data_IF_039618228896
#
_entry.id   IF_039618228896
#
_cell.length_a   1.000
_cell.length_b   1.000
_cell.length_c   1.000
_cell.angle_alpha   90.00
_cell.angle_beta   90.00
_cell.angle_gamma   90.00
#
_symmetry.space_group_name_H-M   'P 1'
#
loop_
_entity.id
_entity.type
_entity.pdbx_description
1 polymer ?
#
# COMPACT_ATOMS: atom_id res chain seq x y z
N UNK A 1 28.79 -70.40 4.42
CA UNK A 1 29.65 -69.12 4.75
C UNK A 1 29.15 -68.15 4.86
N UNK A 2 29.11 -67.06 5.61
CA UNK A 2 28.42 -66.41 6.93
C UNK A 2 27.64 -65.31 5.97
N UNK A 3 26.71 -64.83 6.66
CA UNK A 3 25.77 -63.91 6.57
C UNK A 3 26.77 -63.05 7.48
N UNK A 4 26.54 -61.23 6.73
CA UNK A 4 26.46 -59.62 7.91
C UNK A 4 25.07 -59.62 8.48
N UNK A 5 25.06 -59.12 9.25
CA UNK A 5 24.25 -58.83 10.09
C UNK A 5 24.48 -56.98 9.86
N UNK A 6 23.58 -56.09 9.70
CA UNK A 6 23.53 -54.53 10.29
C UNK A 6 22.75 -54.61 11.45
N UNK A 7 23.31 -54.56 12.78
CA UNK A 7 22.39 -53.82 13.53
C UNK A 7 22.15 -52.51 13.72
N UNK A 8 20.81 -51.92 13.79
CA UNK A 8 20.60 -50.87 14.02
C UNK A 8 20.91 -50.33 15.62
N UNK A 9 21.89 -49.28 15.75
CA UNK A 9 22.10 -48.58 17.52
C UNK A 9 20.57 -47.86 17.46
N UNK A 10 20.15 -47.42 18.16
CA UNK A 10 18.78 -46.45 18.88
C UNK A 10 20.19 -45.10 18.87
N UNK A 11 19.20 -44.02 18.78
CA UNK A 11 20.07 -42.26 19.29
C UNK A 11 19.72 -42.40 20.84
N UNK A 12 20.97 -41.30 21.23
CA UNK A 12 20.65 -41.14 22.84
C UNK A 12 19.83 -40.34 23.27
N UNK A 13 18.94 -40.80 24.37
CA UNK A 13 17.77 -39.88 24.82
C UNK A 13 18.11 -38.45 25.60
N UNK A 14 17.87 -37.65 24.35
CA UNK A 14 17.88 -36.10 24.60
C UNK A 14 17.17 -35.79 26.02
N UNK A 15 17.60 -35.18 27.08
CA UNK A 15 16.68 -35.04 28.51
C UNK A 15 16.41 -33.46 28.07
N UNK A 16 15.25 -33.48 28.56
CA UNK A 16 14.91 -32.67 28.77
C UNK A 16 15.17 -31.63 29.11
N UNK A 17 15.71 -30.07 29.19
CA UNK A 17 16.35 -28.80 29.82
C UNK A 17 15.28 -28.05 30.47
N UNK A 18 15.77 -28.23 31.83
CA UNK A 18 14.76 -27.33 32.70
C UNK A 18 15.24 -25.81 32.33
N UNK A 19 13.52 -25.29 31.78
CA UNK A 19 13.45 -23.82 31.87
C UNK A 19 13.96 -22.94 33.15
N UNK A 20 14.82 -22.15 33.24
CA UNK A 20 14.81 -21.08 34.44
C UNK A 20 14.74 -20.09 33.42
N UNK A 21 13.64 -19.36 34.64
CA UNK A 21 12.70 -18.75 34.51
C UNK A 21 13.58 -17.41 34.14
N UNK A 22 13.29 -16.45 33.17
CA UNK A 22 13.36 -14.78 33.22
C UNK A 22 12.43 -14.34 33.49
N UNK A 23 12.56 -14.49 35.17
CA UNK A 23 11.65 -12.76 35.64
C UNK A 23 11.93 -11.39 35.05
N UNK A 24 11.44 -10.67 33.81
CA UNK A 24 12.09 -9.62 33.36
C UNK A 24 10.87 -8.66 34.62
N UNK A 25 11.58 -7.91 35.26
CA UNK A 25 11.45 -6.79 36.00
C UNK A 25 10.77 -5.87 34.97
N UNK A 26 9.68 -5.20 35.35
CA UNK A 26 9.08 -4.18 34.09
C UNK A 26 10.39 -2.61 34.35
N UNK A 27 10.53 -1.95 33.89
CA UNK A 27 11.73 -0.57 33.75
C UNK A 27 10.54 0.44 34.55
N UNK A 28 11.11 1.49 35.15
CA UNK A 28 10.35 2.22 36.46
C UNK A 28 9.85 3.38 35.45
N UNK A 29 8.50 3.74 35.49
CA UNK A 29 7.85 4.63 35.65
C UNK A 29 8.37 6.26 35.53
N UNK A 30 8.58 7.01 34.64
CA UNK A 30 9.02 8.56 34.90
C UNK A 30 7.85 9.36 35.44
N UNK A 31 7.66 9.37 36.95
CA UNK A 31 7.01 10.82 37.16
C UNK A 31 6.35 11.16 36.53
N UNK A 32 5.00 11.47 36.05
CA UNK A 32 4.19 13.25 35.38
C UNK A 32 3.66 13.62 36.35
N UNK A 33 4.97 15.06 36.94
CA UNK A 33 3.86 16.32 37.37
C UNK A 33 2.56 16.56 36.73
N UNK A 34 1.65 16.72 37.45
CA UNK A 34 0.35 17.47 36.61
C UNK A 34 1.13 19.09 36.12
N UNK A 35 1.25 19.52 35.22
CA UNK A 35 1.08 21.01 34.40
C UNK A 35 -0.38 21.83 34.82
N UNK A 36 0.16 23.14 35.30
CA UNK A 36 -1.25 24.12 35.84
C UNK A 36 -1.68 24.26 34.66
N UNK A 37 -2.78 24.51 34.18
CA UNK A 37 -3.29 25.18 32.98
C UNK A 37 -3.32 27.11 32.92
N UNK A 38 -2.55 27.57 32.58
CA UNK A 38 -2.51 28.85 32.28
C UNK A 38 -3.57 29.70 30.93
N UNK A 39 -4.30 30.27 31.34
CA UNK A 39 -5.17 30.71 30.58
C UNK A 39 -4.69 31.61 29.10
N UNK A 40 -6.02 31.13 28.37
CA UNK A 40 -5.50 31.78 26.87
C UNK A 40 -6.66 32.91 26.76
N UNK A 41 -5.60 33.86 26.20
CA UNK A 41 -6.22 35.47 26.35
C UNK A 41 -5.81 35.20 24.45
N UNK A 42 -7.33 35.88 23.84
CA UNK A 42 -7.61 36.03 22.47
C UNK A 42 -6.54 37.25 22.19
N UNK A 43 -6.00 36.92 20.66
CA UNK A 43 -5.34 38.28 20.25
C UNK A 43 -6.17 38.87 19.64
N UNK A 44 -6.16 40.18 19.33
CA UNK A 44 -6.98 41.18 18.26
C UNK A 44 -6.97 40.97 16.34
N UNK A 45 -7.90 41.31 16.15
CA UNK A 45 -7.73 41.23 14.52
C UNK A 45 -6.78 41.99 13.81
N UNK A 46 -6.03 41.38 12.71
CA UNK A 46 -5.15 42.33 11.86
C UNK A 46 -6.28 42.64 10.55
N UNK A 47 -5.84 44.06 10.38
CA UNK A 47 -6.45 44.83 8.91
C UNK A 47 -5.69 44.43 7.59
N UNK A 48 -6.96 44.51 6.87
CA UNK A 48 -6.73 44.06 5.39
C UNK A 48 -5.97 45.30 4.76
N UNK A 49 -5.48 44.89 4.17
CA UNK A 49 -4.98 45.99 2.58
C UNK A 49 -4.50 44.73 1.51
N UNK A 50 -4.49 45.06 0.31
CA UNK A 50 -3.03 45.40 -0.75
C UNK A 50 -3.21 44.13 -1.76
N UNK A 51 -4.03 43.93 -2.28
CA UNK A 51 -3.83 43.80 -4.05
C UNK A 51 -2.73 43.87 -4.39
N UNK A 52 -1.35 43.25 -4.85
CA UNK A 52 -1.12 43.85 -6.30
C UNK A 52 -0.49 42.50 -6.91
N UNK A 53 -1.54 43.38 -7.99
CA UNK A 53 -0.99 42.51 -9.68
C UNK A 53 0.49 42.04 -10.13
N UNK A 54 0.72 40.85 -10.83
CA UNK A 54 1.67 40.45 -11.50
C UNK A 54 1.42 40.92 -12.88
N UNK A 55 2.42 41.09 -13.49
CA UNK A 55 2.44 41.14 -14.94
C UNK A 55 2.60 40.07 -15.89
N UNK A 56 1.68 40.10 -17.22
CA UNK A 56 1.86 38.50 -17.92
C UNK A 56 3.00 38.71 -18.40
N UNK A 57 4.20 38.11 -18.23
CA UNK A 57 5.15 37.88 -19.54
C UNK A 57 4.67 36.51 -20.45
N UNK A 58 4.85 36.96 -21.51
CA UNK A 58 4.78 35.67 -22.53
C UNK A 58 5.81 34.78 -22.87
N UNK A 59 5.45 33.58 -22.95
CA UNK A 59 6.51 32.57 -23.65
C UNK A 59 6.88 32.63 -25.13
N UNK A 60 7.87 32.89 -25.51
CA UNK A 60 8.05 32.47 -26.67
C UNK A 60 8.77 31.10 -26.99
N UNK A 61 8.39 30.32 -28.07
CA UNK A 61 8.33 28.57 -28.24
C UNK A 61 9.60 28.90 -29.13
N UNK A 62 10.84 27.88 -28.58
CA UNK A 62 11.61 27.49 -29.38
C UNK A 62 11.81 25.97 -28.85
N UNK A 63 11.56 24.85 -30.14
CA UNK A 63 11.53 23.72 -30.35
C UNK A 63 13.24 23.07 -30.85
N UNK A 64 13.59 22.23 -29.77
CA UNK A 64 14.66 21.51 -30.40
C UNK A 64 14.64 20.58 -31.09
N UNK A 65 15.52 20.27 -31.93
CA UNK A 65 15.85 18.78 -32.58
C UNK A 65 15.91 18.08 -32.42
N UNK A 66 14.92 16.35 -33.48
CA UNK A 66 15.54 15.17 -33.30
C UNK A 66 16.73 15.05 -33.52
N UNK A 67 17.29 13.82 -32.64
CA UNK A 67 18.05 13.11 -33.40
C UNK A 67 18.96 12.34 -31.87
N UNK A 68 18.53 10.80 -31.91
CA UNK A 68 19.33 9.83 -31.96
C UNK A 68 19.54 8.54 -31.89
N UNK A 69 18.89 7.52 -32.35
CA UNK A 69 19.10 5.90 -32.10
C UNK A 69 20.20 5.40 -31.50
N UNK A 70 20.74 5.08 -30.25
CA UNK A 70 21.66 4.01 -30.83
C UNK A 70 21.68 3.73 -28.82
N UNK A 71 21.92 2.28 -28.54
CA UNK A 71 22.08 0.89 -29.10
C UNK A 71 21.66 -0.20 -28.08
N UNK A 72 20.88 -0.87 -28.54
CA UNK A 72 20.56 -2.21 -27.66
C UNK A 72 21.65 -3.19 -27.36
N UNK A 73 22.24 -3.27 -26.52
CA UNK A 73 22.97 -4.36 -25.89
C UNK A 73 22.77 -5.36 -25.57
N UNK A 74 22.90 -6.59 -26.05
CA UNK A 74 22.46 -7.97 -26.07
C UNK A 74 22.72 -8.09 -24.58
N UNK A 75 21.72 -8.66 -23.99
CA UNK A 75 21.87 -9.33 -22.56
C UNK A 75 21.11 -10.62 -22.98
N UNK A 76 22.46 -11.89 -22.34
CA UNK A 76 21.97 -13.55 -22.43
C UNK A 76 20.99 -13.70 -21.28
N UNK A 77 19.67 -14.54 -21.58
CA UNK A 77 19.26 -14.80 -20.45
C UNK A 77 19.42 -16.45 -20.33
N UNK A 78 19.08 -16.84 -18.83
CA UNK A 78 18.64 -18.14 -18.68
C UNK A 78 17.30 -18.44 -17.98
N UNK A 79 16.57 -18.71 -19.01
CA UNK A 79 15.08 -19.08 -19.05
C UNK A 79 13.94 -17.83 -19.47
N UNK A 80 13.70 -17.93 -20.62
CA UNK A 80 12.50 -17.05 -21.29
C UNK A 80 11.53 -17.45 -19.98
N UNK A 81 10.70 -16.42 -19.56
CA UNK A 81 9.25 -16.91 -19.56
C UNK A 81 8.35 -16.30 -20.73
N UNK A 82 7.47 -17.06 -21.01
CA UNK A 82 6.45 -17.28 -22.21
C UNK A 82 6.52 -15.48 -22.43
N UNK A 83 6.03 -15.14 -24.06
CA UNK A 83 5.85 -13.96 -23.92
C UNK A 83 4.26 -13.83 -23.72
N UNK A 84 3.66 -12.57 -23.22
CA UNK A 84 2.79 -12.96 -22.82
C UNK A 84 1.58 -12.70 -23.97
N UNK A 85 0.87 -13.16 -23.97
CA UNK A 85 -0.50 -13.48 -25.03
C UNK A 85 -0.25 -12.25 -26.02
N UNK A 86 -0.74 -12.05 -27.18
CA UNK A 86 -0.81 -10.93 -28.00
C UNK A 86 -2.40 -10.42 -27.58
N UNK A 87 -2.54 -9.23 -27.71
CA UNK A 87 -4.08 -7.94 -27.00
C UNK A 87 -5.10 -8.42 -27.59
N UNK A 88 -5.43 -9.03 -28.77
CA UNK A 88 -6.31 -9.53 -29.59
C UNK A 88 -6.92 -10.67 -28.34
N UNK A 89 -6.12 -11.85 -27.75
CA UNK A 89 -6.56 -12.41 -27.13
C UNK A 89 -7.28 -11.82 -25.39
N UNK A 90 -6.59 -10.75 -25.21
CA UNK A 90 -6.84 -10.67 -24.21
C UNK A 90 -8.50 -9.27 -23.99
N UNK A 91 -8.25 -8.67 -25.50
CA UNK A 91 -9.79 -8.21 -26.27
C UNK A 91 -10.96 -9.05 -26.24
N UNK A 92 -10.78 -10.47 -26.58
CA UNK A 92 -11.60 -11.62 -26.83
C UNK A 92 -12.23 -12.25 -25.28
N UNK A 93 -11.25 -12.08 -24.49
CA UNK A 93 -11.00 -12.64 -22.34
C UNK A 93 -11.92 -11.35 -22.03
N UNK A 94 -11.93 -10.14 -22.72
CA UNK A 94 -12.58 -8.98 -21.98
C UNK A 94 -14.39 -8.65 -22.48
N UNK A 95 -14.30 -9.92 -23.94
CA UNK A 95 -16.04 -9.76 -24.12
C UNK A 95 -16.79 -10.70 -23.39
N UNK A 96 -16.17 -11.92 -23.26
CA UNK A 96 -15.93 -13.69 -22.57
C UNK A 96 -16.28 -13.05 -20.89
N UNK A 97 -15.69 -12.19 -20.47
CA UNK A 97 -15.64 -11.81 -19.25
C UNK A 97 -17.03 -11.34 -18.84
N UNK A 98 -17.53 -9.84 -19.80
CA UNK A 98 -18.42 -9.00 -19.76
C UNK A 98 -20.17 -10.21 -19.91
N UNK A 99 -19.34 -11.01 -21.11
CA UNK A 99 -21.39 -11.76 -20.92
C UNK A 99 -20.96 -12.90 -19.59
N UNK A 100 -20.10 -13.51 -18.68
CA UNK A 100 -20.12 -14.06 -17.93
C UNK A 100 -21.12 -13.00 -16.64
N UNK A 101 -21.22 -11.54 -16.90
CA UNK A 101 -22.14 -11.08 -15.43
C UNK A 101 -24.02 -11.38 -16.32
N UNK A 102 -24.32 -11.53 -17.35
CA UNK A 102 -25.43 -11.45 -17.48
C UNK A 102 -25.99 -12.92 -17.60
N UNK A 103 -24.90 -13.93 -16.89
CA UNK A 103 -25.42 -15.79 -16.36
C UNK A 103 -24.98 -15.64 -15.49
N UNK A 104 -25.29 -14.75 -13.80
CA UNK A 104 -25.07 -15.63 -12.38
C UNK A 104 -25.82 -16.55 -12.57
N UNK A 105 -25.05 -17.71 -11.58
CA UNK A 105 -26.37 -18.82 -11.66
C UNK A 105 -27.45 -18.38 -10.51
N UNK A 106 -28.67 -19.17 -10.52
CA UNK A 106 -29.74 -18.99 -10.18
C UNK A 106 -29.65 -18.85 -8.36
N UNK A 107 -30.19 -17.61 -8.18
CA UNK A 107 -29.90 -17.52 -6.76
C UNK A 107 -28.57 -16.68 -6.14
N UNK A 108 -28.05 -16.25 -7.04
CA UNK A 108 -26.52 -15.02 -7.35
C UNK A 108 -27.08 -13.38 -7.77
N UNK A 109 -26.35 -12.83 -6.92
CA UNK A 109 -25.38 -13.01 -5.96
C UNK A 109 -26.11 -13.28 -4.65
N UNK A 110 -25.21 -14.09 -3.77
CA UNK A 110 -25.76 -13.65 -2.62
C UNK A 110 -26.39 -12.85 -1.61
N UNK A 111 -26.52 -12.46 -0.82
CA UNK A 111 -27.01 -11.34 -0.13
C UNK A 111 -27.27 -11.41 1.36
N UNK A 112 -25.83 -11.07 1.87
CA UNK A 112 -26.10 -11.47 3.43
C UNK A 112 -26.50 -9.73 4.14
N UNK A 113 -27.26 -9.98 4.78
CA UNK A 113 -27.09 -8.63 6.22
C UNK A 113 -26.55 -8.93 7.10
N UNK A 114 -26.15 -8.07 7.83
CA UNK A 114 -24.71 -8.26 9.06
C UNK A 114 -25.66 -8.00 9.95
N UNK A 115 -25.93 -9.10 10.53
CA UNK A 115 -26.79 -8.65 11.88
C UNK A 115 -28.19 -7.59 11.74
N UNK A 116 -28.40 -6.83 12.78
CA UNK A 116 -28.55 -5.54 12.90
C UNK A 116 -28.38 -4.50 12.47
N UNK A 117 -27.31 -4.44 12.15
CA UNK A 117 -26.26 -3.22 11.24
C UNK A 117 -26.94 -2.48 10.17
N UNK A 118 -27.62 -1.54 9.38
CA UNK A 118 -27.58 -1.26 8.05
C UNK A 118 -26.92 -1.47 7.22
N UNK A 119 -26.12 -2.61 7.16
CA UNK A 119 -25.10 -3.01 6.44
C UNK A 119 -25.45 -4.51 5.79
N UNK A 120 -25.08 -4.29 4.40
CA UNK A 120 -25.33 -5.66 3.67
C UNK A 120 -24.32 -5.92 2.89
N UNK A 121 -23.48 -6.99 2.50
CA UNK A 121 -22.31 -7.75 1.91
C UNK A 121 -23.03 -8.53 1.05
N UNK A 122 -22.90 -8.16 -0.66
CA UNK A 122 -22.89 -8.78 -1.87
C UNK A 122 -21.76 -9.69 -2.04
N UNK A 123 -22.32 -11.11 -2.34
CA UNK A 123 -21.27 -12.09 -2.78
C UNK A 123 -20.83 -12.52 -4.26
N UNK A 124 -20.71 -12.06 -4.88
CA UNK A 124 -20.79 -12.70 -5.95
C UNK A 124 -19.40 -13.93 -6.28
N UNK A 125 -19.99 -14.60 -7.27
CA UNK A 125 -19.20 -15.73 -7.99
C UNK A 125 -19.07 -15.24 -9.27
N UNK A 126 -17.65 -15.56 -9.69
CA UNK A 126 -17.14 -15.27 -11.28
C UNK A 126 -15.87 -15.94 -11.30
N UNK A 127 -14.83 -16.01 -12.31
CA UNK A 127 -13.69 -16.25 -12.74
C UNK A 127 -12.97 -15.31 -13.07
N UNK A 128 -11.60 -15.30 -12.72
CA UNK A 128 -10.51 -14.58 -13.24
C UNK A 128 -9.22 -15.71 -13.72
N UNK A 129 -8.63 -14.57 -15.00
CA UNK A 129 -7.44 -15.74 -15.59
C UNK A 129 -6.56 -14.85 -14.97
N UNK A 130 -5.28 -15.42 -14.82
CA UNK A 130 -4.02 -14.90 -14.18
C UNK A 130 -2.83 -15.15 -15.43
N UNK A 131 -1.93 -14.76 -15.47
CA UNK A 131 -0.61 -15.37 -16.20
C UNK A 131 0.04 -16.59 -15.57
N UNK A 132 -0.27 -17.03 -14.30
CA UNK A 132 1.06 -17.54 -13.72
C UNK A 132 -0.42 -18.99 -12.89
N UNK A 133 -1.73 -18.65 -12.88
CA UNK A 133 -2.59 -19.34 -12.18
C UNK A 133 -3.83 -19.99 -12.82
N UNK A 134 -3.48 -19.58 -14.51
CA UNK A 134 -4.53 -19.94 -15.35
C UNK A 134 -5.91 -19.35 -15.14
N UNK A 135 -7.06 -19.89 -15.45
CA UNK A 135 -8.57 -19.03 -14.73
C UNK A 135 -8.36 -20.05 -13.50
N UNK A 136 -9.00 -19.45 -12.55
CA UNK A 136 -9.61 -19.62 -10.79
C UNK A 136 -11.12 -19.00 -10.63
N UNK A 137 -11.77 -19.58 -9.94
CA UNK A 137 -12.92 -19.36 -9.69
C UNK A 137 -12.51 -18.48 -8.28
N UNK A 138 -13.69 -17.46 -7.86
CA UNK A 138 -13.27 -16.48 -7.10
C UNK A 138 -15.02 -16.23 -6.29
N UNK A 139 -14.78 -15.65 -5.44
CA UNK A 139 -15.81 -14.87 -4.62
C UNK A 139 -15.56 -13.38 -4.23
N UNK A 140 -16.08 -12.81 -4.79
CA UNK A 140 -15.86 -11.03 -4.82
C UNK A 140 -17.14 -10.66 -3.64
N UNK A 141 -16.52 -9.92 -2.35
CA UNK A 141 -17.67 -9.41 -1.26
C UNK A 141 -17.66 -7.90 -1.89
N UNK A 142 -18.36 -7.19 -1.69
CA UNK A 142 -18.99 -5.81 -1.61
C UNK A 142 -19.86 -5.79 -0.94
N UNK A 143 -19.62 -4.58 -0.18
CA UNK A 143 -20.75 -3.82 1.13
C UNK A 143 -20.69 -2.75 0.55
N UNK A 144 -22.14 -2.56 0.99
CA UNK A 144 -22.98 -1.42 1.06
C UNK A 144 -23.74 -1.16 2.67
N UNK A 145 -23.34 -0.11 2.77
CA UNK A 145 -23.53 0.69 4.13
C UNK A 145 -22.20 1.29 4.59
N UNK A 146 -21.16 1.08 4.55
CA UNK A 146 -19.98 1.71 5.06
C UNK A 146 -20.07 2.96 5.34
N UNK A 147 -20.54 3.68 4.05
CA UNK A 147 -20.51 4.83 3.27
C UNK A 147 -21.42 6.00 4.41
N UNK A 148 -22.61 5.35 5.93
CA UNK A 148 -23.06 5.77 6.77
C UNK A 148 -22.43 6.17 7.36
N UNK A 149 -21.19 5.62 7.89
CA UNK A 149 -20.40 5.61 9.13
C UNK A 149 -18.84 6.46 8.48
N UNK A 150 -18.89 6.70 7.08
CA UNK A 150 -18.11 7.74 7.09
C UNK A 150 -17.04 6.88 6.43
N UNK A 151 -16.34 5.47 6.06
CA UNK A 151 -15.68 4.21 5.92
C UNK A 151 -15.92 4.10 4.27
N UNK A 152 -15.05 4.00 3.47
CA UNK A 152 -15.20 3.84 2.16
C UNK A 152 -15.92 2.02 1.79
N UNK A 153 -16.13 2.32 1.03
CA UNK A 153 -17.04 0.38 1.05
C UNK A 153 -15.79 -0.45 0.30
N UNK A 154 -15.99 -1.75 1.05
CA UNK A 154 -15.21 -3.18 1.04
C UNK A 154 -15.31 -3.00 -0.34
N UNK A 155 -14.12 -4.17 -1.14
CA UNK A 155 -14.20 -5.25 -2.58
C UNK A 155 -13.16 -5.80 -1.43
N UNK A 156 -13.63 -6.85 -1.52
CA UNK A 156 -12.53 -8.36 -0.99
C UNK A 156 -13.17 -9.71 -2.16
N UNK A 157 -11.74 -9.81 -2.16
CA UNK A 157 -11.45 -10.95 -3.65
C UNK A 157 -11.58 -11.66 -2.71
N UNK A 158 -11.58 -13.63 -3.27
CA UNK A 158 -11.08 -14.77 -2.53
C UNK A 158 -11.07 -15.59 -3.87
N UNK A 159 -9.91 -16.00 -3.59
CA UNK A 159 -9.78 -17.41 -4.84
C UNK A 159 -10.48 -17.92 -4.08
N UNK A 160 -11.24 -19.50 -4.98
CA UNK A 160 -11.65 -20.61 -5.00
C UNK A 160 -10.44 -21.46 -4.55
N UNK A 161 -10.48 -22.42 -3.61
CA UNK A 161 -9.96 -23.87 -3.30
C UNK A 161 -10.22 -24.50 -4.36
N UNK A 162 -9.30 -25.58 -4.94
CA UNK A 162 -10.07 -26.75 -6.10
C UNK A 162 -11.00 -27.52 -5.70
N UNK A 163 -10.71 -27.57 -4.19
CA UNK A 163 -11.95 -28.14 -3.59
C UNK A 163 -13.62 -28.14 -3.31
N UNK A 164 -13.31 -26.46 -3.61
CA UNK A 164 -14.69 -25.31 -2.97
C UNK A 164 -15.22 -25.22 -4.14
N UNK A 165 -16.67 -25.47 -3.69
CA UNK A 165 -17.95 -25.01 -4.38
C UNK A 165 -18.59 -23.78 -4.38
N UNK A 166 -19.08 -23.36 -5.45
CA UNK A 166 -19.42 -21.94 -5.73
C UNK A 166 -20.25 -21.49 -4.32
N UNK A 167 -20.92 -22.34 -3.31
CA UNK A 167 -21.42 -22.10 -1.91
C UNK A 167 -20.82 -22.38 -0.71
N UNK A 168 -19.74 -23.00 -1.01
CA UNK A 168 -18.61 -23.10 0.12
C UNK A 168 -17.77 -21.85 0.28
N UNK A 169 -18.49 -20.40 0.17
CA UNK A 169 -17.85 -19.10 0.73
C UNK A 169 -17.66 -18.89 1.82
N UNK A 170 -16.36 -18.27 2.13
CA UNK A 170 -16.18 -18.02 3.66
C UNK A 170 -16.64 -16.92 4.29
N UNK A 171 -17.40 -17.15 5.27
CA UNK A 171 -17.99 -15.81 6.39
C UNK A 171 -16.79 -14.63 6.56
N UNK A 172 -15.59 -15.03 6.70
CA UNK A 172 -14.75 -14.29 7.00
C UNK A 172 -15.13 -12.67 6.60
N UNK A 173 -15.30 -12.56 5.52
CA UNK A 173 -15.08 -10.86 4.96
C UNK A 173 -16.49 -10.46 5.51
N UNK A 174 -17.45 -11.25 5.36
CA UNK A 174 -18.68 -10.44 6.12
C UNK A 174 -18.44 -9.92 7.56
N UNK A 175 -18.34 -10.74 8.29
CA UNK A 175 -17.25 -10.60 9.40
C UNK A 175 -16.80 -9.05 9.69
N UNK A 176 -15.10 -8.84 8.38
CA UNK A 176 -14.53 -8.17 8.58
C UNK A 176 -15.64 -6.37 8.15
N UNK A 177 -16.43 -6.83 7.34
CA UNK A 177 -17.12 -5.37 6.92
C UNK A 177 -17.79 -5.50 8.26
N UNK A 178 -18.15 -5.98 9.15
CA UNK A 178 -18.89 -5.68 10.29
C UNK A 178 -17.90 -4.95 11.37
N UNK A 179 -17.15 -5.30 11.27
CA UNK A 179 -15.53 -4.91 12.09
C UNK A 179 -15.42 -3.22 11.66
N UNK A 180 -15.58 -3.01 10.27
CA UNK A 180 -14.97 -2.11 9.63
C UNK A 180 -16.30 -0.98 9.93
N UNK A 181 -17.63 -1.46 9.90
CA UNK A 181 -18.82 -0.62 10.37
C UNK A 181 -18.75 -0.13 11.79
N UNK A 182 -18.73 -0.86 12.54
CA UNK A 182 -17.87 -0.99 14.25
C UNK A 182 -17.27 0.21 14.49
N UNK A 183 -16.00 0.28 13.72
CA UNK A 183 -14.69 1.00 14.04
C UNK A 183 -15.51 2.59 13.35
N UNK A 184 -15.79 2.54 12.23
CA UNK A 184 -16.64 3.85 11.63
C UNK A 184 -17.72 5.23 12.44
N UNK A 185 -18.58 3.76 13.07
CA UNK A 185 -19.23 4.50 13.53
C UNK A 185 -19.02 5.08 15.14
N UNK A 186 -17.91 4.62 15.53
CA UNK A 186 -17.57 4.93 16.56
C UNK A 186 -16.78 6.20 16.96
N UNK A 187 -16.16 6.68 15.29
CA UNK A 187 -16.12 8.08 14.57
C UNK A 187 -14.81 8.20 15.50
N UNK A 188 -13.58 7.18 15.70
CA UNK A 188 -12.47 7.10 15.69
C UNK A 188 -11.68 6.20 15.34
N UNK A 189 -12.07 5.56 13.91
CA UNK A 189 -11.18 4.71 13.18
C UNK A 189 -11.69 4.59 12.11
N UNK A 190 -11.57 5.35 11.01
CA UNK A 190 -11.60 5.66 9.52
C UNK A 190 -10.50 4.93 8.92
N UNK A 191 -10.51 3.82 8.45
CA UNK A 191 -9.17 3.54 7.69
C UNK A 191 -9.28 3.88 6.44
N UNK A 192 -7.94 4.55 6.29
CA UNK A 192 -7.55 5.36 4.67
C UNK A 192 -6.93 4.55 3.53
N UNK A 193 -6.64 4.18 2.64
CA UNK A 193 -5.92 3.16 1.33
C UNK A 193 -4.86 3.11 2.51
N UNK A 194 -4.07 1.99 1.89
CA UNK A 194 -2.85 1.13 2.68
C UNK A 194 -2.97 1.17 4.71
N UNK A 195 -3.93 1.22 5.13
CA UNK A 195 -3.75 1.11 6.09
C UNK A 195 -3.41 -0.67 6.68
N UNK A 196 -3.07 -1.07 7.23
CA UNK A 196 -2.66 -2.43 7.66
C UNK A 196 -3.23 -2.40 9.56
N UNK A 197 -4.31 -3.39 9.05
CA UNK A 197 -5.31 -4.13 10.27
C UNK A 197 -4.53 -5.61 10.78
N UNK A 198 -4.04 -5.49 11.86
CA UNK A 198 -3.01 -6.93 12.35
C UNK A 198 -4.19 -7.51 13.22
N UNK A 199 -4.23 -8.95 12.86
CA UNK A 199 -4.59 -9.89 13.75
C UNK A 199 -4.25 -10.95 14.04
N UNK A 200 -4.81 -10.95 15.61
CA UNK A 200 -4.37 -11.68 16.72
C UNK A 200 -4.97 -13.51 16.70
N UNK A 201 -4.58 -14.56 16.00
CA UNK A 201 -5.12 -15.16 16.71
C UNK A 201 -4.79 -15.92 18.39
N UNK A 202 -5.44 -15.75 18.72
CA UNK A 202 -5.67 -15.95 20.43
C UNK A 202 -7.21 -16.20 20.55
N UNK A 203 -7.37 -16.50 21.79
CA UNK A 203 -8.70 -16.85 22.15
C UNK A 203 -9.54 -15.74 23.57
N UNK A 204 -10.24 -14.76 23.28
CA UNK A 204 -10.84 -14.24 21.85
C UNK A 204 -9.94 -14.06 20.68
N UNK A 205 -10.06 -14.09 19.36
CA UNK A 205 -9.37 -13.63 18.65
C UNK A 205 -9.12 -12.27 18.28
N UNK A 206 -8.57 -11.14 18.27
CA UNK A 206 -8.48 -9.82 18.15
C UNK A 206 -8.36 -9.03 16.62
N UNK A 207 -8.88 -8.39 16.67
CA UNK A 207 -8.49 -8.07 15.17
C UNK A 207 -7.99 -6.25 15.57
N UNK A 208 -6.72 -5.22 15.54
CA UNK A 208 -6.45 -4.27 15.58
C UNK A 208 -6.97 -3.74 14.24
N UNK A 209 -7.91 -2.56 14.22
CA UNK A 209 -8.46 -1.70 13.52
C UNK A 209 -7.72 -0.01 13.79
N UNK A 210 -7.17 -0.19 13.30
CA UNK A 210 -6.13 1.75 12.93
C UNK A 210 -6.12 1.96 15.00
N UNK A 211 -5.66 0.88 15.26
CA UNK A 211 -5.01 1.28 16.81
C UNK A 211 -6.27 1.09 17.95
N UNK A 212 -7.10 0.39 17.38
CA UNK A 212 -8.50 -0.15 18.20
C UNK A 212 -8.70 -2.00 17.91
N UNK A 213 -8.41 -2.36 19.18
CA UNK A 213 -8.65 -3.93 19.05
C UNK A 213 -10.34 -4.00 19.05
N UNK A 214 -11.09 -4.77 18.38
CA UNK A 214 -12.02 -5.45 18.29
C UNK A 214 -11.73 -7.12 18.69
N UNK A 215 -12.87 -7.66 19.36
CA UNK A 215 -12.99 -9.12 19.16
C UNK A 215 -13.75 -9.74 17.81
N UNK A 216 -13.23 -10.84 17.44
CA UNK A 216 -14.09 -11.25 16.60
C UNK A 216 -14.05 -13.03 16.70
N UNK A 217 -14.99 -13.31 16.11
CA UNK A 217 -15.20 -15.07 15.92
C UNK A 217 -13.93 -15.66 15.62
N UNK A 218 -14.05 -16.71 15.99
CA UNK A 218 -12.39 -17.19 16.37
C UNK A 218 -12.57 -18.47 14.48
N UNK A 219 -13.93 -19.13 14.71
CA UNK A 219 -14.44 -19.95 13.76
C UNK A 219 -14.87 -19.50 12.57
N UNK A 220 -15.14 -18.36 12.67
CA UNK A 220 -15.36 -17.77 11.12
C UNK A 220 -13.81 -17.28 10.68
N UNK A 221 -12.82 -17.27 11.01
CA UNK A 221 -11.29 -16.51 10.91
C UNK A 221 -10.52 -17.90 10.86
N UNK A 222 -11.14 -18.82 10.89
CA UNK A 222 -9.85 -20.11 10.93
C UNK A 222 -9.30 -20.32 9.55
N UNK A 223 -10.05 -20.36 8.68
CA UNK A 223 -9.60 -20.08 7.19
C UNK A 223 -8.58 -19.04 6.80
N UNK A 224 -8.12 -18.35 7.36
CA UNK A 224 -7.46 -17.26 7.27
C UNK A 224 -6.02 -17.21 8.62
N UNK A 225 -6.12 -18.15 9.27
CA UNK A 225 -4.85 -18.51 10.32
C UNK A 225 -3.68 -18.05 9.75
N UNK A 226 -3.14 -18.23 8.72
CA UNK A 226 -2.01 -18.10 8.26
C UNK A 226 -1.63 -16.60 7.56
N UNK A 227 -3.20 -15.72 7.90
CA UNK A 227 -2.62 -14.68 7.70
C UNK A 227 -2.38 -13.26 8.28
N UNK A 228 -1.94 -12.67 9.02
CA UNK A 228 -1.55 -11.71 10.17
C UNK A 228 -2.04 -10.64 10.07
N UNK A 229 -2.58 -10.16 8.58
CA UNK A 229 -2.89 -8.65 8.31
C UNK A 229 -3.86 -8.57 7.18
N UNK A 230 -4.88 -7.56 7.08
CA UNK A 230 -5.36 -7.44 6.62
C UNK A 230 -5.05 -5.74 6.01
N UNK A 231 -4.77 -5.56 4.42
CA UNK A 231 -4.45 -4.12 3.95
C UNK A 231 -5.62 -3.66 3.32
N UNK A 232 -5.71 -2.53 3.23
CA UNK A 232 -6.73 -1.60 2.31
C UNK A 232 -6.14 -1.20 1.20
N UNK A 233 -6.64 -0.91 0.06
CA UNK A 233 -6.12 -0.65 -1.15
C UNK A 233 -7.07 0.54 -1.58
N UNK A 234 -6.29 1.75 -2.41
CA UNK A 234 -7.03 2.46 -2.78
C UNK A 234 -7.70 1.73 -4.46
N UNK A 235 -8.87 2.07 -5.33
CA UNK A 235 -8.92 1.50 -6.02
C UNK A 235 -7.82 1.65 -6.81
N UNK A 236 -7.81 0.14 -7.80
CA UNK A 236 -6.37 0.04 -8.56
C UNK A 236 -6.54 -0.35 -9.75
N UNK A 237 -7.97 -1.08 -10.03
CA UNK A 237 -8.33 -1.66 -11.38
C UNK A 237 -9.46 -2.04 -11.20
N UNK A 238 -10.22 -1.73 -13.06
CA UNK A 238 -11.69 -1.68 -12.98
C UNK A 238 -11.67 -3.56 -12.71
N UNK A 239 -12.93 -3.86 -12.88
CA UNK A 239 -12.99 -5.36 -12.54
C UNK A 239 -14.24 -5.43 -13.50
N UNK A 240 -13.79 -5.77 -14.89
CA UNK A 240 -14.74 -6.04 -16.15
C UNK A 240 -15.79 -6.94 -15.77
N UNK A 241 -15.03 -8.12 -14.97
CA UNK A 241 -16.32 -9.31 -14.17
C UNK A 241 -17.14 -8.86 -13.36
N UNK A 242 -17.22 -7.58 -12.80
CA UNK A 242 -18.08 -7.41 -11.48
C UNK A 242 -18.92 -6.29 -11.93
N UNK A 243 -19.94 -6.10 -11.09
CA UNK A 243 -20.88 -4.97 -11.42
C UNK A 243 -20.34 -3.68 -11.23
N UNK A 244 -20.79 -2.46 -11.49
CA UNK A 244 -20.02 -1.23 -11.28
C UNK A 244 -20.12 -0.95 -10.30
N UNK A 245 -18.46 -1.47 -8.98
CA UNK A 245 -18.73 -1.11 -8.07
C UNK A 245 -18.81 0.46 -7.31
N UNK A 246 -19.16 -0.07 -6.16
CA UNK A 246 -19.55 1.40 -5.41
C UNK A 246 -18.47 2.29 -5.35
N UNK A 247 -18.43 3.37 -4.65
CA UNK A 247 -17.58 4.64 -4.42
C UNK A 247 -17.92 5.57 -3.78
N UNK A 248 -16.98 6.22 -2.53
CA UNK A 248 -15.41 5.66 -2.56
C UNK A 248 -15.45 3.71 -2.14
N UNK A 249 -14.84 3.51 -2.52
CA UNK A 249 -14.34 2.20 -2.12
C UNK A 249 -12.65 1.44 -1.83
N UNK A 250 -12.42 0.29 -1.14
CA UNK A 250 -11.07 -0.28 -0.79
C UNK A 250 -11.02 -1.34 -0.98
N UNK A 251 -10.35 -1.98 -1.40
CA UNK A 251 -9.73 -3.56 -2.04
C UNK A 251 -9.10 -3.80 -0.76
N UNK A 252 -9.74 -4.74 -0.33
CA UNK A 252 -9.13 -5.64 0.81
C UNK A 252 -7.70 -6.79 0.47
N UNK A 253 -6.73 -6.92 0.87
CA UNK A 253 -5.67 -7.68 0.52
C UNK A 253 -4.82 -8.38 1.78
N UNK A 254 -5.24 -9.81 1.95
CA UNK A 254 -4.90 -10.09 2.87
C UNK A 254 -3.14 -10.62 2.96
N UNK A 255 -1.96 -10.41 3.67
CA UNK A 255 -0.42 -10.21 4.49
C UNK A 255 -0.30 -11.77 5.11
N UNK A 256 0.08 -12.52 5.30
CA UNK A 256 1.06 -13.55 6.15
C UNK A 256 1.28 -13.05 6.98
N UNK A 257 1.44 -13.95 8.27
CA UNK A 257 1.56 -13.12 9.54
C UNK A 257 3.47 -12.97 9.16
N UNK A 258 4.60 -13.72 8.25
CA UNK A 258 5.82 -13.15 8.04
C UNK A 258 5.83 -11.66 7.18
N UNK A 259 4.76 -10.95 6.00
CA UNK A 259 4.32 -10.79 5.56
C UNK A 259 4.11 -9.02 6.13
N UNK A 260 2.71 -9.60 7.26
CA UNK A 260 2.98 -8.17 7.86
C UNK A 260 3.54 -7.54 8.90
N UNK A 261 4.73 -8.38 9.50
CA UNK A 261 5.64 -7.83 9.97
C UNK A 261 6.79 -6.62 9.29
N UNK A 262 6.80 -7.64 7.71
CA UNK A 262 7.97 -6.94 6.85
C UNK A 262 6.93 -5.43 6.63
N UNK A 263 5.61 -5.72 6.48
CA UNK A 263 5.19 -4.39 6.02
C UNK A 263 4.58 -2.85 7.16
N UNK A 264 4.68 -4.36 8.89
CA UNK A 264 5.32 -2.93 9.56
C UNK A 264 6.22 -2.36 9.94
N UNK A 265 7.28 -2.89 8.91
CA UNK A 265 8.77 -2.26 9.47
C UNK A 265 9.41 -1.57 8.45
N UNK A 266 8.98 -2.06 7.25
CA UNK A 266 9.49 -1.52 6.33
C UNK A 266 8.30 -0.90 4.67
N UNK A 267 7.36 -1.10 5.54
CA UNK A 267 6.22 -0.10 4.21
C UNK A 267 5.65 -1.54 4.00
N UNK A 268 4.00 -1.63 3.30
CA UNK A 268 3.37 -2.16 2.68
C UNK A 268 3.64 -2.28 1.17
N UNK A 269 4.03 -1.54 0.68
CA UNK A 269 4.20 -1.34 -1.00
C UNK A 269 5.44 -1.85 -0.99
N UNK A 270 6.42 -2.89 -0.41
CA UNK A 270 7.44 -3.66 -0.50
C UNK A 270 6.77 -4.99 -0.60
N UNK A 271 5.97 -5.30 0.18
CA UNK A 271 5.29 -6.52 -0.27
C UNK A 271 4.44 -6.53 -1.16
N UNK A 272 3.94 -5.44 -1.51
CA UNK A 272 2.97 -5.60 -2.76
C UNK A 272 3.79 -6.00 -3.78
N UNK A 273 4.78 -5.24 -4.26
CA UNK A 273 5.80 -5.26 -5.22
C UNK A 273 5.77 -6.90 -5.26
N UNK A 274 6.21 -8.14 -4.70
CA UNK A 274 6.51 -9.15 -4.24
C UNK A 274 5.16 -9.78 -5.03
N UNK A 275 4.13 -9.53 -4.19
CA UNK A 275 2.81 -9.99 -4.90
C UNK A 275 2.74 -9.84 -6.23
N UNK A 276 2.68 -8.75 -7.03
CA UNK A 276 3.06 -8.78 -8.06
C UNK A 276 4.23 -9.47 -8.94
N UNK A 277 5.11 -9.60 -8.73
CA UNK A 277 6.13 -10.67 -8.60
C UNK A 277 5.57 -12.03 -9.02
N UNK A 278 5.28 -12.05 -7.92
CA UNK A 278 4.85 -13.55 -7.77
C UNK A 278 3.28 -14.29 -8.56
N UNK A 279 2.65 -12.91 -8.65
CA UNK A 279 1.20 -13.39 -9.71
C UNK A 279 1.27 -12.79 -10.85
N UNK A 280 2.32 -12.45 -11.45
CA UNK A 280 2.50 -11.63 -12.61
C UNK A 280 1.43 -10.49 -12.83
N UNK A 281 0.64 -9.74 -11.76
CA UNK A 281 -0.37 -8.93 -12.22
C UNK A 281 -0.66 -7.44 -11.43
N UNK A 282 -0.53 -6.65 -12.34
CA UNK A 282 -0.08 -5.30 -11.73
C UNK A 282 -1.60 -4.46 -11.55
N UNK A 283 -1.68 -3.59 -10.61
CA UNK A 283 -0.64 -3.08 -9.69
C UNK A 283 -0.55 -4.25 -8.44
N UNK A 284 -1.76 -4.68 -8.36
CA UNK A 284 -1.54 -5.96 -7.35
C UNK A 284 -2.27 -7.17 -7.78
N UNK A 285 -2.35 -8.15 -7.12
CA UNK A 285 -3.75 -9.37 -7.32
C UNK A 285 -4.76 -8.98 -7.14
N UNK A 286 -6.03 -9.10 -7.63
CA UNK A 286 -7.30 -8.52 -7.39
C UNK A 286 -8.06 -9.28 -6.70
N UNK A 287 -7.20 -10.43 -6.12
CA UNK A 287 -7.52 -11.94 -5.19
C UNK A 287 -6.75 -11.92 -4.01
N UNK A 288 -7.46 -12.80 -3.16
CA UNK A 288 -6.29 -13.34 -2.07
C UNK A 288 -6.39 -14.31 -2.23
N UNK A 289 -5.21 -15.41 -2.75
CA UNK A 289 -5.42 -16.93 -1.98
C UNK A 289 -4.52 -17.11 -1.01
N UNK A 290 -5.59 -17.83 -0.20
CA UNK A 290 -5.60 -18.43 1.34
C UNK A 290 -4.60 -19.23 1.98
N UNK A 291 -3.84 -19.97 0.85
CA UNK A 291 -2.99 -21.23 0.90
C UNK A 291 -1.31 -20.94 0.25
N UNK A 292 -1.33 -19.50 -0.37
CA UNK A 292 -0.30 -19.33 -0.75
C UNK A 292 1.06 -19.17 0.29
N UNK A 293 2.56 -19.40 0.07
CA UNK A 293 3.39 -18.97 1.11
C UNK A 293 3.33 -17.34 1.10
N UNK A 294 4.55 -17.19 2.12
CA UNK A 294 4.79 -15.83 2.19
C UNK A 294 5.60 -15.41 0.58
N UNK A 295 5.83 -14.29 0.53
CA UNK A 295 6.09 -13.88 -1.17
C UNK A 295 7.74 -12.54 -0.36
N UNK A 296 7.92 -12.68 1.05
CA UNK A 296 8.77 -12.07 1.55
C UNK A 296 8.79 -12.46 2.80
N UNK A 297 10.30 -11.99 3.99
CA UNK A 297 10.22 -12.11 5.07
C UNK A 297 11.42 -11.17 5.80
N UNK A 298 11.46 -11.52 6.70
CA UNK A 298 12.61 -10.07 7.36
C UNK A 298 13.70 -10.32 7.48
N UNK A 299 13.89 -11.45 6.56
CA UNK A 299 15.69 -11.99 6.24
C UNK A 299 15.72 -11.71 5.25
N UNK A 300 14.71 -11.27 4.15
CA UNK A 300 14.71 -11.08 2.89
C UNK A 300 15.21 -9.24 2.69
N UNK A 301 14.98 -9.08 4.14
CA UNK A 301 15.55 -7.50 4.21
C UNK A 301 16.81 -6.76 4.52
N UNK A 302 17.64 -7.73 5.37
CA UNK A 302 18.71 -7.76 6.00
C UNK A 302 19.51 -7.11 4.99
N UNK A 303 20.22 -5.80 5.80
CA UNK A 303 21.33 -5.24 5.18
C UNK A 303 20.18 -3.83 4.33
N UNK A 304 18.92 -3.50 4.49
CA UNK A 304 18.20 -2.32 4.22
C UNK A 304 18.73 -1.40 4.77
N UNK A 305 18.78 0.22 4.31
CA UNK A 305 18.97 0.97 4.93
C UNK A 305 18.26 1.42 5.84
N UNK A 306 16.65 0.73 5.98
CA UNK A 306 15.86 1.20 7.28
C UNK A 306 16.67 0.55 8.40
N UNK A 307 17.15 -0.75 8.06
CA UNK A 307 18.00 -1.14 9.27
C UNK A 307 19.18 -0.24 9.95
N UNK A 308 20.40 -0.45 8.36
CA UNK A 308 21.99 0.32 8.48
C UNK A 308 22.05 1.52 8.43
N UNK A 309 20.99 2.48 8.07
CA UNK A 309 21.01 3.93 8.59
C UNK A 309 19.97 4.48 9.57
N UNK A 310 19.60 3.90 9.85
CA UNK A 310 18.03 4.32 10.95
C UNK A 310 17.70 5.79 11.14
N UNK A 311 16.88 6.18 9.95
CA UNK A 311 16.34 7.92 9.96
C UNK A 311 14.96 7.70 10.55
N UNK A 312 14.90 9.11 11.80
CA UNK A 312 13.33 9.06 12.26
C UNK A 312 12.12 8.85 10.45
N UNK A 313 11.31 7.83 11.06
CA UNK A 313 10.53 7.83 9.83
C UNK A 313 8.81 8.26 10.31
N UNK A 314 8.06 8.74 9.46
CA UNK A 314 6.13 9.38 9.69
C UNK A 314 5.71 8.40 8.54
N UNK A 315 4.53 7.81 8.98
CA UNK A 315 3.39 7.68 8.56
C UNK A 315 2.65 8.17 8.31
N UNK A 316 2.02 8.66 6.88
CA UNK A 316 1.20 9.83 6.93
C UNK A 316 0.24 9.08 5.74
N UNK A 317 -0.59 8.56 5.72
CA UNK A 317 -2.07 7.84 5.19
C UNK A 317 -2.35 8.72 3.95
N UNK A 318 -2.31 8.12 2.76
CA UNK A 318 -2.19 8.57 1.12
C UNK A 318 -1.16 9.55 1.15
N UNK A 319 0.06 10.18 2.03
CA UNK A 319 1.53 10.46 1.02
C UNK A 319 2.05 9.45 -0.03
N UNK A 320 1.74 9.86 -0.95
CA UNK A 320 2.69 9.39 -2.01
C UNK A 320 3.89 10.17 -2.94
N UNK A 321 4.63 8.82 -3.29
CA UNK A 321 5.63 9.86 -4.38
C UNK A 321 5.89 9.13 -5.39
N UNK A 322 5.83 9.65 -6.69
CA UNK A 322 6.59 8.82 -7.75
C UNK A 322 7.00 9.41 -8.77
N UNK A 323 7.76 8.85 -9.68
CA UNK A 323 8.89 9.36 -10.57
C UNK A 323 7.93 9.88 -12.09
N UNK A 324 7.60 10.63 -12.46
CA UNK A 324 7.47 10.60 -13.41
C UNK A 324 8.14 11.35 -14.98
N UNK A 325 7.85 10.09 -16.29
CA UNK A 325 8.58 10.12 -17.03
C UNK A 325 10.15 10.36 -16.95
N UNK A 326 10.52 9.69 -15.58
CA UNK A 326 12.20 9.43 -15.84
C UNK A 326 13.11 10.84 -15.20
N UNK A 327 11.91 11.41 -15.03
CA UNK A 327 12.69 13.35 -14.78
C UNK A 327 12.28 14.35 -13.89
N UNK A 328 10.94 13.55 -12.97
CA UNK A 328 10.15 14.68 -11.91
C UNK A 328 10.42 13.40 -10.69
N UNK A 329 10.69 13.61 -9.35
CA UNK A 329 9.86 13.51 -8.26
C UNK A 329 8.82 13.97 -7.61
N UNK A 330 7.75 13.51 -8.04
CA UNK A 330 6.63 14.01 -7.37
C UNK A 330 6.27 13.49 -6.55
N UNK A 331 6.22 13.99 -4.79
CA UNK A 331 5.98 14.22 -3.48
C UNK A 331 4.56 14.96 -3.71
N UNK A 332 3.52 13.69 -3.36
CA UNK A 332 2.28 14.48 -3.33
C UNK A 332 1.64 14.52 -1.50
N UNK A 333 1.44 15.44 -0.94
CA UNK A 333 0.82 15.41 0.16
C UNK A 333 -0.99 15.35 0.22
N UNK A 334 -1.69 14.28 1.04
CA UNK A 334 -3.17 14.42 0.21
C UNK A 334 -3.29 15.44 1.41
N UNK A 335 -4.89 16.21 0.82
CA UNK A 335 -5.72 16.92 0.74
C UNK A 335 -6.27 17.39 2.49
N UNK A 336 -6.51 16.11 2.57
CA UNK A 336 -7.14 16.04 4.40
C UNK A 336 -6.22 17.07 5.26
N UNK A 337 -7.06 17.65 5.51
CA UNK A 337 -6.38 19.22 6.67
C UNK A 337 -5.64 18.44 8.19
N UNK A 338 -6.18 17.75 8.55
CA UNK A 338 -5.21 16.92 9.81
C UNK A 338 -4.54 15.99 9.28
N UNK A 339 -4.16 14.96 8.11
CA UNK A 339 -3.07 14.75 7.45
C UNK A 339 -1.70 15.63 6.69
N UNK A 340 -2.34 16.76 6.53
CA UNK A 340 -1.32 17.95 6.06
C UNK A 340 -0.80 18.73 7.39
N UNK A 341 -1.49 18.88 8.32
CA UNK A 341 -0.93 19.18 9.70
C UNK A 341 0.18 18.29 10.53
N UNK A 342 -0.63 16.98 10.10
CA UNK A 342 0.24 16.10 10.61
C UNK A 342 1.90 15.52 10.11
N UNK A 343 1.91 15.76 8.97
CA UNK A 343 3.07 15.72 7.71
C UNK A 343 3.75 17.03 8.22
N UNK A 344 3.16 18.60 8.31
CA UNK A 344 3.86 19.82 8.54
C UNK A 344 4.41 19.71 9.85
N UNK A 345 3.79 19.56 11.11
CA UNK A 345 4.23 18.96 11.97
C UNK A 345 5.06 18.33 12.53
N UNK A 346 4.98 17.25 11.79
CA UNK A 346 6.49 15.89 11.26
C UNK A 346 7.99 16.96 10.64
N UNK A 347 7.43 17.16 9.93
CA UNK A 347 8.57 17.81 9.37
C UNK A 347 9.06 18.93 10.27
N UNK A 348 8.23 19.81 10.78
CA UNK A 348 8.86 21.03 11.80
C UNK A 348 9.53 20.16 12.78
N UNK A 349 9.00 19.62 13.79
CA UNK A 349 10.02 18.82 14.49
C UNK A 349 11.21 18.38 14.13
N UNK A 350 11.53 17.87 13.26
CA UNK A 350 12.77 16.91 12.61
C UNK A 350 13.66 17.97 12.43
N UNK A 351 12.98 18.94 12.01
CA UNK A 351 14.06 20.45 11.21
C UNK A 351 14.44 20.92 12.79
N UNK A 352 13.79 21.37 13.98
CA UNK A 352 14.05 21.60 15.36
C UNK A 352 15.39 20.58 15.43
N UNK A 353 15.30 19.56 15.49
CA UNK A 353 16.85 18.31 15.87
C UNK A 353 17.48 18.61 14.58
N UNK A 354 17.60 18.82 13.69
CA UNK A 354 18.42 18.25 12.66
C UNK A 354 18.79 17.46 11.94
N UNK A 355 17.39 16.78 12.56
CA UNK A 355 17.80 15.19 11.68
C UNK A 355 17.11 14.93 10.05
N UNK A 356 17.87 13.65 9.37
CA UNK A 356 17.32 13.72 8.33
C UNK A 356 15.65 13.01 8.85
N UNK A 357 15.08 12.96 7.95
CA UNK A 357 13.23 12.08 8.01
C UNK A 357 13.39 11.71 6.74
N UNK A 358 12.92 10.31 6.97
CA UNK A 358 11.92 9.56 6.66
C UNK A 358 10.48 9.72 6.08
N UNK A 359 9.70 9.10 4.90
CA UNK A 359 8.32 9.06 4.42
C UNK A 359 8.14 8.12 3.59
N UNK A 360 7.23 6.90 4.64
CA UNK A 360 6.48 6.35 3.65
C UNK A 360 5.47 6.67 3.00
N UNK A 361 5.83 5.88 1.70
CA UNK A 361 4.61 6.30 0.67
C UNK A 361 3.97 5.09 -0.26
N UNK A 362 2.44 5.76 -0.20
CA UNK A 362 1.56 4.45 -0.79
C UNK A 362 1.24 4.40 -2.05
N UNK A 363 1.42 3.45 -2.61
CA UNK A 363 0.75 3.03 -3.91
C UNK A 363 -0.38 4.26 -4.43
N UNK A 364 -0.51 5.28 -5.41
CA UNK A 364 -1.23 6.00 -6.27
C UNK A 364 -1.85 5.24 -7.14
N UNK A 365 -3.53 5.78 -7.18
CA UNK A 365 -4.43 4.63 -8.30
C UNK A 365 -3.28 4.89 -9.77
N UNK A 366 -2.77 6.04 -10.07
CA UNK A 366 -2.83 6.64 -11.23
C UNK A 366 -0.99 6.13 -11.42
N UNK A 367 -0.67 5.07 -10.72
CA UNK A 367 0.49 4.66 -11.36
C UNK A 367 0.91 3.62 -12.35
N UNK A 368 1.58 3.59 -13.31
CA UNK A 368 1.58 2.30 -14.18
C UNK A 368 3.03 1.18 -14.56
N UNK A 369 3.75 1.86 -12.89
CA UNK A 369 4.66 1.34 -12.42
C UNK A 369 5.09 1.00 -11.01
N UNK A 370 5.66 0.37 -10.87
CA UNK A 370 6.55 0.98 -9.19
C UNK A 370 7.95 0.21 -8.98
N UNK A 371 8.77 0.41 -7.85
CA UNK A 371 10.05 -0.03 -7.80
C UNK A 371 9.78 -1.34 -6.52
N UNK A 372 10.81 -2.24 -7.20
CA UNK A 372 10.76 -3.61 -6.15
C UNK A 372 12.41 -3.48 -5.67
N UNK A 373 12.48 -3.95 -3.71
CA UNK A 373 13.36 -4.32 -3.67
C UNK A 373 13.42 -5.38 -2.74
N UNK A 374 14.65 -6.03 -2.70
CA UNK A 374 14.94 -7.18 -1.68
C UNK A 374 16.84 -6.89 -1.57
N UNK A 375 16.82 -7.89 -0.80
CA UNK A 375 18.25 -8.55 0.07
C UNK A 375 19.26 -8.80 -1.81
N UNK A 376 20.08 -8.78 -1.84
CA UNK A 376 20.76 -9.16 -2.83
C UNK A 376 20.80 -8.41 -4.34
N UNK A 377 19.56 -7.78 -4.21
CA UNK A 377 19.37 -6.88 -5.40
C UNK A 377 20.58 -5.61 -5.83
N UNK A 378 21.34 -5.76 -6.72
CA UNK A 378 22.65 -4.97 -6.49
C UNK A 378 21.87 -3.74 -7.79
N UNK A 379 20.67 -3.85 -8.20
CA UNK A 379 19.87 -3.13 -9.17
C UNK A 379 18.83 -2.59 -8.95
N UNK A 380 18.57 -1.48 -9.04
CA UNK A 380 16.46 -1.25 -9.33
C UNK A 380 16.28 -2.21 -10.05
N UNK A 381 14.78 -2.29 -9.35
CA UNK A 381 13.41 -3.59 -10.22
C UNK A 381 12.38 -2.43 -10.48
N UNK A 382 12.06 -2.56 -11.53
CA UNK A 382 10.71 -2.00 -11.75
C UNK A 382 9.92 -3.16 -12.15
N UNK A 383 8.64 -2.84 -11.35
CA UNK A 383 7.63 -4.02 -12.11
C UNK A 383 6.64 -2.69 -12.88
N UNK A 384 6.27 -2.96 -14.45
CA UNK A 384 5.47 -2.14 -15.22
C UNK A 384 3.88 -2.77 -15.57
N UNK A 385 3.09 -1.87 -15.80
CA UNK A 385 1.90 -2.59 -16.22
C UNK A 385 2.14 -2.64 -18.23
N UNK A 386 2.94 -2.16 -18.59
CA UNK A 386 3.38 -1.82 -19.86
C UNK A 386 4.62 -1.39 -20.34
N UNK A 387 5.62 -1.88 -21.64
CA UNK A 387 6.75 -0.98 -22.03
C UNK A 387 6.91 0.14 -21.65
N UNK A 388 6.05 1.13 -21.76
CA UNK A 388 6.20 2.23 -21.68
C UNK A 388 5.46 2.78 -20.11
N UNK A 389 6.41 3.07 -19.44
CA UNK A 389 6.36 3.80 -18.06
C UNK A 389 6.63 5.28 -18.11
N UNK A 390 5.37 5.77 -17.49
CA UNK A 390 5.22 7.30 -17.03
C UNK A 390 5.08 7.59 -15.71
N UNK A 391 5.02 6.55 -14.93
CA UNK A 391 4.56 6.89 -13.28
C UNK A 391 4.91 5.86 -12.28
N UNK A 392 5.96 6.13 -12.12
CA UNK A 392 6.99 4.41 -11.48
C UNK A 392 6.33 5.46 -9.84
N UNK A 393 5.58 4.54 -8.39
CA UNK A 393 5.55 5.31 -7.76
C UNK A 393 6.74 4.13 -6.62
N UNK A 394 7.29 4.82 -5.58
CA UNK A 394 8.19 4.46 -4.73
C UNK A 394 7.93 4.06 -2.86
N UNK A 395 8.18 2.99 -2.49
CA UNK A 395 8.36 2.79 -1.00
C UNK A 395 8.27 3.64 -0.03
N UNK A 396 9.52 4.54 -0.42
CA UNK A 396 9.67 6.01 0.61
C UNK A 396 10.43 6.87 -0.03
N UNK A 397 10.39 8.13 0.92
CA UNK A 397 11.58 9.39 0.72
C UNK A 397 12.29 9.73 1.56
N UNK A 398 13.59 9.77 1.62
CA UNK A 398 14.66 10.36 2.88
C UNK A 398 14.56 11.70 1.93
N UNK A 399 14.82 12.69 3.12
CA UNK A 399 15.41 13.71 3.09
C UNK A 399 16.06 13.84 4.45
N UNK A 400 17.35 14.09 3.56
CA UNK A 400 19.08 14.31 4.94
C UNK A 400 19.14 15.67 4.31
N UNK A 401 19.04 16.55 5.03
CA UNK A 401 19.59 17.96 5.25
C UNK A 401 21.16 18.16 5.78
N UNK A 402 21.53 19.28 5.23
CA UNK A 402 22.97 19.63 5.64
C UNK A 402 24.21 18.82 4.76
N UNK A 403 23.67 18.59 3.78
CA UNK A 403 24.86 17.99 2.64
C UNK A 403 25.57 18.98 2.08
N UNK A 404 26.61 18.12 1.66
CA UNK A 404 27.74 19.43 0.93
C UNK A 404 26.85 19.88 -0.66
N UNK A 405 26.00 19.01 -0.92
CA UNK A 405 25.33 19.34 -2.38
C UNK A 405 24.16 18.76 -2.69
N UNK A 406 23.23 19.35 -3.49
CA UNK A 406 21.88 19.06 -3.71
C UNK A 406 21.92 18.13 -4.85
N UNK A 407 21.56 16.85 -4.17
CA UNK A 407 21.65 15.76 -5.21
C UNK A 407 20.35 15.05 -4.96
N UNK A 408 20.06 13.89 -5.76
CA UNK A 408 19.03 12.91 -4.91
C UNK A 408 19.13 11.62 -5.60
N UNK A 409 19.36 10.30 -5.05
CA UNK A 409 20.21 9.08 -5.20
C UNK A 409 18.60 7.96 -4.90
N UNK A 410 18.18 7.19 -5.90
CA UNK A 410 17.76 5.87 -5.62
C UNK A 410 18.20 4.86 -4.80
N UNK A 411 17.44 4.31 -3.96
CA UNK A 411 17.97 3.96 -2.89
C UNK A 411 16.39 2.97 -2.37
N UNK A 412 17.38 1.89 -2.98
CA UNK A 412 16.05 -0.02 -2.75
C UNK A 412 14.99 0.73 -3.93
N UNK A 413 13.82 0.85 -2.81
CA UNK A 413 12.57 0.77 -3.61
C UNK A 413 11.82 2.33 -3.20
N UNK A 414 13.28 3.20 -2.89
CA UNK A 414 12.92 4.73 -2.57
C UNK A 414 14.16 5.64 -2.98
N UNK A 415 13.48 6.86 -2.79
CA UNK A 415 14.86 8.05 -2.99
C UNK A 415 15.46 8.71 -1.68
N UNK A 416 16.61 8.95 -2.10
CA UNK A 416 17.37 9.85 -0.87
C UNK A 416 17.34 11.31 -1.49
N UNK A 417 16.69 12.51 -1.10
CA UNK A 417 17.53 13.51 -1.24
C UNK A 417 18.10 14.26 -0.11
N UNK A 418 19.47 14.90 -0.72
CA UNK A 418 20.47 14.92 0.09
C UNK A 418 20.52 16.38 -0.13
N UNK A 419 20.12 17.53 0.57
CA UNK A 419 19.82 18.70 0.40
C UNK A 419 21.18 19.58 1.65
N UNK A 420 21.50 20.84 0.32
CA UNK A 420 22.57 21.88 1.19
C UNK A 420 21.01 22.35 2.03
N UNK A 421 21.77 23.34 3.44
CA UNK A 421 21.06 24.20 3.91
C UNK A 421 20.21 25.20 3.71
N UNK A 422 20.87 26.07 2.40
CA UNK A 422 19.31 26.57 1.75
C UNK A 422 18.78 25.85 1.15
N UNK A 423 19.01 25.05 0.38
CA UNK A 423 17.72 24.18 -0.46
C UNK A 423 16.71 23.64 0.77
N UNK A 424 16.91 23.27 1.49
CA UNK A 424 16.17 22.48 2.73
C UNK A 424 15.64 23.31 3.35
N UNK A 425 16.02 24.58 3.68
CA UNK A 425 15.04 25.93 4.44
C UNK A 425 14.11 26.43 3.51
N UNK A 426 14.10 26.25 1.90
CA UNK A 426 13.19 26.64 1.08
C UNK A 426 12.01 25.29 1.07
N UNK A 427 12.76 24.51 1.29
CA UNK A 427 11.72 23.60 1.08
C UNK A 427 10.81 22.95 2.49
N UNK A 428 11.12 23.53 3.47
CA UNK A 428 10.79 23.19 4.85
C UNK A 428 9.65 24.68 4.89
N UNK A 429 10.02 25.89 4.40
CA UNK A 429 9.22 26.75 4.54
C UNK A 429 8.16 26.85 3.57
N UNK A 430 8.34 26.21 2.36
CA UNK A 430 6.87 25.82 1.70
C UNK A 430 6.16 24.41 2.09
N UNK A 431 6.94 24.03 2.84
CA UNK A 431 6.40 22.54 3.89
C UNK A 431 5.43 23.32 4.70
N UNK A 432 6.01 24.30 6.06
CA UNK A 432 5.17 24.39 6.96
C UNK A 432 4.35 25.71 6.16
N UNK A 433 4.22 26.28 5.39
CA UNK A 433 3.69 27.80 4.76
C UNK A 433 2.09 26.69 3.54
N UNK A 434 2.60 25.63 3.40
CA UNK A 434 1.24 24.53 2.81
C UNK A 434 1.28 24.85 1.01
N UNK A 435 2.53 25.57 0.81
CA UNK A 435 3.16 26.27 -0.41
C UNK A 435 3.82 25.13 -1.53
N UNK A 436 3.33 25.37 -2.95
CA UNK A 436 4.22 24.26 -3.70
C UNK A 436 6.02 24.39 -3.58
N UNK A 437 6.59 23.53 -3.72
CA UNK A 437 7.78 23.50 -3.88
C UNK A 437 8.55 23.32 -4.70
N UNK A 438 9.56 23.10 -5.93
CA UNK A 438 10.22 22.70 -6.70
C UNK A 438 11.68 23.02 -6.91
N UNK A 439 12.55 21.79 -6.80
CA UNK A 439 13.90 22.02 -7.37
C UNK A 439 14.53 21.07 -7.90
N UNK A 440 15.68 21.71 -8.95
CA UNK A 440 16.30 20.77 -9.66
C UNK A 440 17.60 20.07 -9.03
N UNK A 441 17.24 18.80 -8.66
CA UNK A 441 19.07 18.02 -8.28
C UNK A 441 19.51 17.24 -8.81
N UNK A 442 20.23 16.71 -9.12
CA UNK A 442 20.92 15.65 -9.55
C UNK A 442 21.86 14.71 -8.95
N UNK A 443 21.46 13.55 -9.56
CA UNK A 443 21.83 12.10 -9.36
C UNK A 443 23.76 11.99 -8.92
N UNK A 444 24.15 11.02 -8.67
CA UNK A 444 25.55 10.40 -8.46
C UNK A 444 26.45 10.72 -9.31
N UNK A 445 25.76 10.73 -10.88
CA UNK A 445 26.61 10.64 -11.86
C UNK A 445 26.85 12.06 -12.64
N UNK A 446 25.99 13.35 -11.72
CA UNK A 446 25.86 14.81 -12.01
C UNK A 446 25.44 14.88 -13.57
N UNK A 447 25.11 13.98 -14.10
CA UNK A 447 24.70 13.91 -15.92
C UNK A 447 22.53 14.27 -15.87
N UNK A 448 22.33 13.67 -15.33
CA UNK A 448 21.31 13.09 -14.94
C UNK A 448 20.51 14.44 -14.13
N UNK A 449 19.50 15.68 -14.45
CA UNK A 449 18.77 16.26 -13.75
C UNK A 449 17.53 15.71 -13.11
N UNK A 450 17.21 16.03 -12.04
CA UNK A 450 16.02 15.06 -11.78
C UNK A 450 14.91 16.51 -11.02
N UNK A 451 13.98 17.01 -11.08
CA UNK A 451 13.04 17.86 -10.43
C UNK A 451 12.60 17.46 -9.72
N UNK A 452 12.40 17.71 -8.42
CA UNK A 452 11.87 17.07 -7.21
C UNK A 452 10.62 18.33 -7.23
N UNK A 453 9.39 18.09 -7.07
CA UNK A 453 8.16 18.68 -7.01
C UNK A 453 7.60 18.16 -5.20
N UNK A 454 7.10 19.06 -4.36
CA UNK A 454 6.20 18.42 -3.54
C UNK A 454 4.53 19.56 -4.07
N UNK A 455 3.39 18.52 -3.61
CA UNK A 455 2.27 19.21 -4.28
C UNK A 455 1.13 18.45 -2.98
N UNK A 456 0.30 19.72 -3.18
CA UNK A 456 -0.57 19.75 -1.85
C UNK A 456 -2.21 19.39 -2.64
N UNK A 457 -2.65 17.63 -2.52
CA UNK A 457 -3.39 16.96 -3.09
C UNK A 457 -2.96 16.46 -4.16
N UNK A 458 -3.83 15.39 -4.90
CA UNK A 458 -3.96 15.29 -6.32
C UNK A 458 -4.97 16.06 -7.00
N UNK A 459 -4.37 16.25 -8.05
CA UNK A 459 -5.15 16.63 -9.63
C UNK A 459 -5.68 15.46 -9.98
N UNK A 460 -6.82 14.71 -9.55
CA UNK A 460 -7.66 13.46 -10.00
C UNK A 460 -8.61 14.25 -10.07
N UNK A 461 -9.14 14.42 -11.48
CA UNK A 461 -10.32 14.36 -11.92
C UNK A 461 -11.42 13.48 -11.79
N UNK A 462 -12.19 13.63 -10.70
CA UNK A 462 -12.75 12.60 -9.96
C UNK A 462 -14.05 11.61 -11.01
N UNK A 463 -13.39 10.18 -11.01
CA UNK A 463 -14.45 9.82 -11.74
C UNK A 463 -16.32 9.74 -11.39
N UNK A 464 -16.89 10.02 -12.76
CA UNK A 464 -18.50 9.51 -12.33
C UNK A 464 -18.44 8.96 -11.51
N UNK A 465 -19.85 9.78 -10.43
CA UNK A 465 -20.35 8.88 -9.40
C UNK A 465 -21.61 8.09 -9.73
N UNK A 466 -21.73 6.86 -9.80
CA UNK A 466 -22.75 5.68 -10.48
C UNK A 466 -23.29 5.71 -8.81
N UNK A 467 -24.92 5.58 -9.18
CA UNK A 467 -25.88 5.54 -8.08
C UNK A 467 -26.41 4.03 -7.72
N UNK A 468 -26.27 3.04 -6.79
CA UNK A 468 -26.73 1.65 -6.67
C UNK A 468 -28.05 1.34 -6.90
N UNK A 469 -29.01 2.33 -6.37
CA UNK A 469 -30.70 2.16 -6.31
C UNK A 469 -31.12 1.18 -7.01
N UNK A 470 -30.78 1.01 -8.28
CA UNK A 470 -31.96 0.43 -9.46
C UNK A 470 -31.59 -1.30 -9.85
N UNK A 471 -30.49 -1.68 -8.76
CA UNK A 471 -30.47 -3.66 -8.95
C UNK A 471 -31.29 -4.02 -8.09
N UNK A 472 -32.22 -3.72 -7.31
CA UNK A 472 -32.97 -4.64 -6.33
C UNK A 472 -34.34 -4.75 -6.48
N UNK A 473 -34.89 -3.77 -7.59
CA UNK A 473 -36.17 -3.76 -8.57
C UNK A 473 -36.68 -4.75 -9.13
N UNK A 474 -36.28 -6.16 -9.06
CA UNK A 474 -36.49 -7.25 -9.96
C UNK A 474 -36.83 -8.34 -9.15
#
# INVERSE_FOLDING_TARGET
>A
MTQAGYQNSPPPNVQPMTQAGYQSSPPPHPNVQPMTQTGYQSPPPAASSNQHQLPRKALVSDRPPANNQRGSALYSNPGRPQDPPPPQQQQQQFVESARSLETQPAGWPKIVNVGDLPLTVFIITHSRWSPKTERCGCWTYISAGLHSVNQPEMVFTIRQRANEGREDWPRMPVEWARLLYLAGRDSRTNLDAHHLCKIYFQDPLKVDVGGVMYEANLDLWLEFQNMGALVHLEHHCEYVDLPPLPYPRHHVMALTHREAAVAEEFGGHRILSRLIFETSWFPVPPWVDRDRGDVMSMADNAGSIYITAPVPSARIYGLSAVIVNDTHILLRVPEDRAKRAAFQNYVQRQCEQGQGMRFQCYLPSDSDSLLSWKTGNKQPQYLAMSNEIKRTTMNFVIIAPSMPKDECNMVEDGYGLLLTDPTWMRMRDAIVGGRYFEVVLYDNSELKPMTVCLQWGRNVEEPPRLSWKNMAGG
#
